data_IF_172232769706
#
_entry.id   IF_172232769706
#
_cell.length_a   1.000
_cell.length_b   1.000
_cell.length_c   1.000
_cell.angle_alpha   90.00
_cell.angle_beta   90.00
_cell.angle_gamma   90.00
#
_symmetry.space_group_name_H-M   'P 1'
#
loop_
_entity.id
_entity.type
_entity.pdbx_description
1 polymer ?
#
# COMPACT_ATOMS: atom_id res chain seq x y z
N UNK A 1 -11.00 -3.94 -13.60
CA UNK A 1 -11.25 -5.01 -14.05
C UNK A 1 -11.71 -4.50 -15.81
N UNK A 2 -10.83 -5.44 -16.44
CA UNK A 2 -12.03 -5.22 -17.80
C UNK A 2 -12.63 -6.96 -18.36
N UNK A 3 -13.89 -6.13 -18.86
CA UNK A 3 -14.67 -7.86 -19.29
C UNK A 3 -14.61 -6.97 -20.75
N UNK A 4 -15.49 -8.16 -21.51
CA UNK A 4 -16.35 -8.36 -22.71
C UNK A 4 -17.87 -8.57 -22.54
N UNK A 5 -18.29 -7.63 -23.45
CA UNK A 5 -20.07 -7.96 -23.96
C UNK A 5 -19.99 -8.25 -24.84
N UNK A 6 -20.83 -9.04 -25.37
CA UNK A 6 -21.22 -9.24 -26.77
C UNK A 6 -22.74 -8.66 -26.92
N UNK A 7 -22.80 -7.96 -28.08
CA UNK A 7 -24.58 -7.84 -27.83
C UNK A 7 -25.10 -8.95 -29.09
N UNK A 8 -26.18 -8.38 -29.30
CA UNK A 8 -27.34 -9.03 -30.05
C UNK A 8 -26.96 -9.45 -31.81
N UNK A 9 -26.07 -8.31 -31.86
CA UNK A 9 -25.54 -8.29 -33.47
C UNK A 9 -23.97 -9.05 -33.64
N UNK A 10 -23.61 -9.76 -32.41
CA UNK A 10 -22.23 -10.33 -32.18
C UNK A 10 -21.07 -9.46 -32.04
N UNK A 11 -21.22 -8.39 -32.16
CA UNK A 11 -20.80 -7.32 -32.24
C UNK A 11 -19.54 -7.53 -30.72
N UNK A 12 -17.97 -7.18 -30.16
CA UNK A 12 -17.62 -6.90 -29.43
C UNK A 12 -16.91 -5.65 -28.47
N UNK A 13 -17.99 -5.59 -27.32
CA UNK A 13 -17.84 -3.99 -26.50
C UNK A 13 -17.07 -4.07 -25.28
N UNK A 14 -15.70 -3.80 -25.59
CA UNK A 14 -14.96 -4.50 -23.91
C UNK A 14 -15.22 -2.86 -23.08
N UNK A 15 -15.69 -2.83 -21.90
CA UNK A 15 -15.67 -2.03 -20.83
C UNK A 15 -14.60 -2.37 -19.89
N UNK A 16 -14.19 -1.07 -19.37
CA UNK A 16 -13.00 -1.19 -18.17
C UNK A 16 -14.29 -0.58 -16.61
N UNK A 17 -14.58 -1.81 -15.81
CA UNK A 17 -15.31 -1.60 -14.62
C UNK A 17 -14.19 -0.92 -13.60
N UNK A 18 -14.24 0.27 -13.15
CA UNK A 18 -13.46 0.72 -12.09
C UNK A 18 -14.91 1.26 -10.91
N UNK A 19 -14.44 1.25 -9.82
CA UNK A 19 -15.35 2.46 -9.10
C UNK A 19 -14.77 3.82 -9.52
N UNK A 20 -16.52 3.83 -9.74
CA UNK A 20 -15.75 5.60 -10.36
C UNK A 20 -16.51 6.45 -8.88
N UNK A 21 -15.95 7.30 -8.87
CA UNK A 21 -15.60 8.58 -7.73
C UNK A 21 -17.04 8.97 -7.27
N UNK A 22 -17.97 8.94 -8.46
CA UNK A 22 -18.88 10.13 -8.34
C UNK A 22 -20.58 9.12 -8.11
N UNK A 23 -20.23 7.81 -7.56
CA UNK A 23 -21.53 6.91 -7.65
C UNK A 23 -21.61 6.29 -6.40
N UNK A 24 -21.80 7.45 -4.92
CA UNK A 24 -22.42 7.50 -4.18
C UNK A 24 -21.26 7.83 -3.34
N UNK A 25 -21.16 8.38 -2.38
CA UNK A 25 -19.76 9.07 -1.63
C UNK A 25 -20.02 8.21 -0.07
N UNK A 26 -19.46 6.50 -0.34
CA UNK A 26 -19.20 5.70 0.24
C UNK A 26 -17.12 6.75 -0.02
N UNK A 27 -17.38 7.67 -0.14
CA UNK A 27 -15.51 8.15 0.35
C UNK A 27 -15.17 6.98 1.08
N UNK A 28 -13.94 6.18 0.82
CA UNK A 28 -13.13 5.75 1.57
C UNK A 28 -13.38 6.80 3.17
N UNK A 29 -13.75 6.07 4.50
CA UNK A 29 -14.26 7.25 5.47
C UNK A 29 -13.18 7.86 5.70
N UNK A 30 -12.72 9.45 5.77
CA UNK A 30 -11.36 9.97 6.15
C UNK A 30 -10.99 9.22 7.70
N UNK A 31 -11.05 8.83 8.52
CA UNK A 31 -10.81 7.80 9.35
C UNK A 31 -9.89 6.59 8.77
N UNK A 32 -10.36 5.69 7.53
CA UNK A 32 -9.76 4.53 7.51
C UNK A 32 -8.74 5.00 6.76
N UNK A 33 -8.73 6.41 5.52
CA UNK A 33 -8.09 7.07 5.24
C UNK A 33 -6.43 7.19 6.32
N UNK A 34 -7.20 7.94 7.31
CA UNK A 34 -6.11 8.44 8.07
C UNK A 34 -5.08 6.82 8.98
N UNK A 35 -6.09 5.82 9.56
CA UNK A 35 -5.70 4.62 10.16
C UNK A 35 -5.11 3.97 8.98
N UNK A 36 -4.80 3.79 7.78
CA UNK A 36 -4.17 3.40 6.75
C UNK A 36 -2.71 4.02 6.63
N UNK A 37 -2.58 5.28 6.47
CA UNK A 37 -1.72 6.46 6.44
C UNK A 37 -0.68 5.70 7.87
N UNK A 38 -1.99 6.33 8.87
CA UNK A 38 -0.84 6.06 10.47
C UNK A 38 0.02 4.95 10.39
N UNK A 39 -0.30 3.56 10.55
CA UNK A 39 -0.31 2.69 10.00
C UNK A 39 0.76 1.90 8.98
N UNK A 40 0.85 2.76 7.72
CA UNK A 40 2.15 2.76 6.67
C UNK A 40 3.15 3.42 7.23
N UNK A 41 3.12 4.39 8.42
CA UNK A 41 4.28 5.53 8.87
C UNK A 41 4.94 4.80 9.69
N UNK A 42 3.87 4.37 10.85
CA UNK A 42 4.34 3.54 12.03
C UNK A 42 4.90 2.51 12.06
N UNK A 43 4.65 1.40 11.15
CA UNK A 43 5.63 0.63 10.96
C UNK A 43 6.86 0.54 10.65
N UNK A 44 7.13 1.82 9.86
CA UNK A 44 8.92 1.55 8.95
C UNK A 44 9.43 2.51 10.55
N UNK A 45 8.63 2.95 11.17
CA UNK A 45 9.23 3.62 12.59
C UNK A 45 9.76 3.15 13.38
N UNK A 46 8.72 1.61 13.74
CA UNK A 46 9.25 1.06 14.73
C UNK A 46 10.57 -0.53 14.16
N UNK A 47 10.50 -0.36 12.67
CA UNK A 47 11.81 -1.08 11.85
C UNK A 47 12.90 -0.46 12.26
N UNK A 48 12.75 0.96 12.36
CA UNK A 48 14.26 1.83 12.61
C UNK A 48 14.28 1.75 14.25
N UNK A 49 13.67 1.80 14.85
CA UNK A 49 13.81 1.57 16.48
C UNK A 49 14.68 0.29 16.30
N UNK A 50 13.86 -0.90 15.88
CA UNK A 50 14.80 -2.09 16.24
C UNK A 50 16.13 -1.79 15.35
N UNK A 51 16.31 -1.63 14.66
CA UNK A 51 17.34 -1.26 13.80
C UNK A 51 18.25 -0.62 14.28
N UNK A 52 18.16 0.29 15.37
CA UNK A 52 19.12 1.06 16.33
C UNK A 52 19.28 0.43 17.59
N UNK A 53 18.29 -0.35 18.05
CA UNK A 53 18.53 -1.12 18.72
C UNK A 53 19.38 -2.45 19.24
N UNK A 54 19.41 -3.09 17.47
CA UNK A 54 19.74 -4.04 17.15
C UNK A 54 21.47 -3.64 16.85
N UNK A 55 21.86 -2.40 16.26
CA UNK A 55 23.24 -1.91 16.00
C UNK A 55 23.69 -1.63 17.12
N UNK A 56 23.27 -1.09 18.24
CA UNK A 56 23.58 -0.70 19.64
C UNK A 56 23.88 -1.93 20.45
N UNK A 57 22.98 -2.94 20.04
CA UNK A 57 23.01 -4.35 21.20
C UNK A 57 24.55 -5.26 20.14
N UNK A 58 24.95 -5.17 19.14
CA UNK A 58 25.49 -5.79 18.68
C UNK A 58 25.49 -7.42 18.01
N UNK A 59 23.88 -7.29 17.90
CA UNK A 59 23.66 -8.37 18.02
C UNK A 59 23.03 -8.83 16.37
N UNK A 60 23.69 -9.40 15.91
CA UNK A 60 24.65 -9.75 14.19
C UNK A 60 23.40 -10.39 13.75
N UNK A 61 22.64 -11.53 14.67
CA UNK A 61 22.08 -12.34 14.03
C UNK A 61 20.49 -11.22 13.72
N UNK A 62 20.36 -10.41 13.99
CA UNK A 62 19.04 -9.73 14.67
C UNK A 62 19.29 -8.82 13.20
N UNK A 63 20.11 -8.85 12.88
CA UNK A 63 20.59 -7.52 11.70
C UNK A 63 19.81 -7.40 10.38
N UNK A 64 19.72 -8.81 9.91
CA UNK A 64 19.45 -9.01 8.38
C UNK A 64 17.66 -8.98 8.63
N UNK A 65 17.53 -9.36 9.65
CA UNK A 65 15.81 -8.81 9.71
C UNK A 65 15.19 -7.73 9.87
N UNK A 66 15.83 -7.13 10.61
CA UNK A 66 15.73 -6.17 10.96
C UNK A 66 16.08 -4.64 9.10
N UNK A 67 17.01 -4.70 8.38
CA UNK A 67 17.00 -4.51 7.56
C UNK A 67 16.30 -4.65 6.13
N UNK A 68 16.03 -6.85 6.17
CA UNK A 68 14.73 -6.63 5.22
C UNK A 68 13.41 -6.00 5.46
N UNK A 69 12.82 -5.50 7.06
CA UNK A 69 11.43 -4.98 7.52
C UNK A 69 12.00 -3.53 7.16
N UNK A 70 13.26 -2.91 7.02
CA UNK A 70 13.32 -1.11 6.63
C UNK A 70 12.91 -1.36 5.28
N UNK A 71 13.78 -2.09 4.06
CA UNK A 71 13.59 -1.84 3.15
C UNK A 71 12.14 -2.32 2.32
N UNK A 72 11.69 -3.15 2.79
CA UNK A 72 10.01 -3.75 2.09
C UNK A 72 9.38 -2.59 2.61
N UNK A 73 8.66 -2.04 4.18
CA UNK A 73 8.35 -1.03 4.16
C UNK A 73 8.50 0.02 4.09
N UNK A 74 10.02 0.67 4.08
CA UNK A 74 9.94 2.15 2.93
C UNK A 74 10.09 1.45 1.22
N UNK A 75 10.45 0.47 1.18
CA UNK A 75 9.39 0.50 -0.30
C UNK A 75 8.30 1.02 -0.73
N UNK A 76 7.46 -0.08 -0.07
CA UNK A 76 5.74 -0.32 0.16
C UNK A 76 5.65 1.64 0.80
N UNK A 77 5.88 2.18 1.64
CA UNK A 77 5.72 3.23 1.86
C UNK A 77 6.29 4.64 0.74
N UNK A 78 7.21 4.38 -0.06
CA UNK A 78 7.47 5.21 -1.12
C UNK A 78 6.88 5.15 -2.05
N UNK A 79 6.08 4.07 -2.47
CA UNK A 79 5.29 3.65 -3.71
C UNK A 79 3.99 4.02 -3.33
N UNK A 80 2.95 4.10 -2.30
CA UNK A 80 2.26 4.70 -1.86
C UNK A 80 2.32 6.15 -1.96
N UNK A 81 3.26 6.80 -1.70
CA UNK A 81 3.64 8.76 -1.69
C UNK A 81 3.69 8.89 -2.79
N UNK A 82 4.14 8.19 -3.88
CA UNK A 82 4.32 8.22 -5.29
C UNK A 82 3.05 7.97 -6.07
N UNK A 83 2.33 7.12 -5.78
CA UNK A 83 0.68 7.26 -6.02
C UNK A 83 -0.67 7.88 -5.38
N UNK A 84 0.12 8.77 -4.77
CA UNK A 84 -0.94 9.65 -4.05
C UNK A 84 -0.58 10.80 -4.73
N UNK A 85 0.85 11.43 -4.67
CA UNK A 85 1.12 12.73 -5.50
C UNK A 85 1.10 13.11 -6.59
#
# INVERSE_FOLDING_TARGET
RWWNQVDDDGKSHWVYESRKETSGRKVTSEAESRIFWLGLVICPIIWVIFAFSTLVSLKVKWLAIVIMGVILQGANLYGYIKCKV
#
